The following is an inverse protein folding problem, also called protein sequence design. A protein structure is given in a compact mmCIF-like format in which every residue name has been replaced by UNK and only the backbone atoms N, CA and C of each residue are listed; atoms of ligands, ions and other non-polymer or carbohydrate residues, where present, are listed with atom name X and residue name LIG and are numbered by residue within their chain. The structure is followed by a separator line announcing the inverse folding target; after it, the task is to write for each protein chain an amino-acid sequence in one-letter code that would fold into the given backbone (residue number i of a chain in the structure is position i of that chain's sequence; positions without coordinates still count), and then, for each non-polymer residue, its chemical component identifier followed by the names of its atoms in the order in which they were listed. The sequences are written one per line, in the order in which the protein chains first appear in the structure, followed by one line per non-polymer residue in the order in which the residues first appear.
data_IF_414533877538
#
_entry.id   IF_414533877538
#
_cell.length_a   1.000
_cell.length_b   1.000
_cell.length_c   1.000
_cell.angle_alpha   90.00
_cell.angle_beta   90.00
_cell.angle_gamma   90.00
#
_symmetry.space_group_name_H-M   'P 1'
#
loop_
_entity.id
_entity.type
_entity.pdbx_description
1 polymer ?
#
# COMPACT_ATOMS: atom_id res chain seq x y z
N UNK A 1 -6.14 -36.81 14.94
CA UNK A 1 -5.96 -34.97 14.83
C UNK A 1 -6.64 -34.54 13.77
N UNK A 2 -7.27 -33.68 13.59
CA UNK A 2 -8.41 -33.09 12.98
C UNK A 2 -7.66 -32.28 12.08
N UNK A 3 -7.59 -31.83 10.61
CA UNK A 3 -7.35 -31.65 9.64
C UNK A 3 -7.30 -30.05 9.84
N UNK A 4 -6.79 -28.87 10.34
CA UNK A 4 -7.12 -27.46 10.28
C UNK A 4 -6.48 -27.05 8.76
N UNK A 5 -7.44 -26.17 8.33
CA UNK A 5 -6.67 -25.53 6.83
C UNK A 5 -5.79 -24.62 7.65
N UNK A 6 -4.71 -24.20 6.94
CA UNK A 6 -3.84 -23.15 7.23
C UNK A 6 -4.14 -21.82 6.16
N UNK A 7 -4.17 -20.71 6.58
CA UNK A 7 -4.65 -19.59 5.62
C UNK A 7 -3.07 -19.02 5.62
N UNK A 8 -2.33 -18.98 4.83
CA UNK A 8 -0.68 -17.88 5.00
C UNK A 8 -1.10 -16.02 3.91
N UNK A 9 -1.21 -15.51 5.04
CA UNK A 9 -0.39 -14.36 4.56
C UNK A 9 0.37 -14.13 4.01
N UNK A 10 0.47 -13.41 3.09
CA UNK A 10 2.53 -13.07 2.26
C UNK A 10 2.42 -11.89 1.75
N UNK A 11 2.53 -10.89 2.54
CA UNK A 11 2.67 -9.48 1.48
C UNK A 11 4.34 -9.92 1.27
N UNK A 12 4.61 -8.43 -0.17
CA UNK A 12 5.43 -7.94 -0.72
C UNK A 12 5.50 -6.92 -1.07
N UNK A 13 6.59 -6.23 -0.90
CA UNK A 13 6.23 -4.29 -1.50
C UNK A 13 7.21 -4.42 -2.76
N UNK A 14 7.18 -3.99 -3.71
CA UNK A 14 8.59 -2.95 -4.90
C UNK A 14 8.34 -1.19 -4.36
N UNK A 15 9.40 -0.65 -4.20
CA UNK A 15 9.67 0.40 -4.01
C UNK A 15 10.07 1.41 -5.31
N UNK A 16 10.20 1.94 -6.11
CA UNK A 16 10.25 2.73 -7.27
C UNK A 16 10.57 4.14 -7.18
N UNK A 17 11.79 4.74 -7.11
CA UNK A 17 11.93 6.09 -6.98
C UNK A 17 12.27 6.72 -8.17
N UNK A 18 11.95 7.98 -8.37
CA UNK A 18 12.12 8.55 -9.82
C UNK A 18 12.64 10.12 -9.36
N UNK A 19 13.43 10.43 -10.52
CA UNK A 19 13.67 12.26 -9.82
C UNK A 19 12.88 13.01 -10.77
N UNK A 20 12.30 12.12 -11.80
CA UNK A 20 11.45 12.48 -12.94
C UNK A 20 10.25 12.22 -12.04
N UNK A 21 8.50 13.49 -12.40
CA UNK A 21 7.74 13.17 -11.93
C UNK A 21 6.75 12.61 -13.00
N UNK A 22 6.97 11.43 -13.13
CA UNK A 22 6.66 10.29 -13.76
C UNK A 22 5.23 9.63 -14.12
N UNK A 23 4.43 9.66 -12.36
CA UNK A 23 3.16 9.44 -11.97
C UNK A 23 2.08 10.85 -12.56
N UNK A 24 2.26 11.62 -13.38
CA UNK A 24 1.59 12.85 -13.45
C UNK A 24 1.22 12.52 -15.24
N UNK A 25 2.42 11.77 -15.75
CA UNK A 25 2.41 12.09 -17.56
C UNK A 25 1.80 10.75 -18.04
N UNK A 26 0.16 10.91 -18.29
CA UNK A 26 -0.17 9.89 -19.49
C UNK A 26 0.91 9.07 -20.41
N UNK A 27 1.71 9.61 -20.58
CA UNK A 27 2.76 9.28 -21.87
C UNK A 27 3.08 7.82 -21.66
N UNK A 28 3.29 6.85 -21.98
CA UNK A 28 3.79 6.00 -21.97
C UNK A 28 5.36 5.67 -21.97
N UNK A 29 5.59 6.57 -23.39
CA UNK A 29 6.76 6.55 -23.75
C UNK A 29 8.06 7.23 -22.50
N UNK A 30 7.56 8.16 -22.65
CA UNK A 30 8.01 9.12 -20.98
C UNK A 30 8.10 8.08 -19.88
N UNK A 31 7.27 7.54 -19.28
CA UNK A 31 7.34 6.60 -18.38
C UNK A 31 8.32 5.79 -18.10
N UNK A 32 7.99 5.14 -19.79
CA UNK A 32 8.96 3.20 -20.30
C UNK A 32 10.97 4.11 -20.40
N UNK A 33 10.80 5.84 -20.07
CA UNK A 33 12.20 6.30 -20.40
C UNK A 33 12.81 6.45 -19.19
N UNK A 34 11.94 7.06 -18.60
CA UNK A 34 12.13 7.44 -16.99
C UNK A 34 12.59 5.87 -16.35
N UNK A 35 14.11 5.66 -15.98
CA UNK A 35 14.36 4.54 -15.10
C UNK A 35 14.18 5.13 -13.71
N UNK A 36 14.02 4.27 -12.33
CA UNK A 36 14.08 4.50 -11.16
C UNK A 36 15.62 4.49 -10.87
N UNK A 37 15.98 5.89 -10.11
CA UNK A 37 17.14 5.69 -9.72
C UNK A 37 17.63 5.00 -8.38
N UNK A 38 16.08 4.15 -7.63
CA UNK A 38 16.64 2.95 -6.80
C UNK A 38 15.18 2.52 -6.41
N UNK A 39 15.42 1.06 -6.06
CA UNK A 39 14.36 -0.13 -6.43
C UNK A 39 14.80 -0.69 -4.80
N UNK A 40 13.63 -0.79 -3.98
CA UNK A 40 13.45 -1.39 -3.16
C UNK A 40 12.56 -2.66 -3.14
N UNK A 41 13.01 -3.59 -2.64
CA UNK A 41 11.92 -4.97 -2.87
C UNK A 41 12.15 -5.42 -0.81
N UNK A 42 11.10 -5.45 -0.29
CA UNK A 42 11.11 -6.09 0.78
C UNK A 42 9.61 -7.02 1.14
N UNK A 43 9.92 -7.65 2.13
CA UNK A 43 8.79 -8.54 2.44
C UNK A 43 8.18 -8.51 3.94
N UNK A 44 6.83 -8.96 3.87
CA UNK A 44 6.13 -8.73 5.52
C UNK A 44 5.58 -7.92 5.70
N UNK A 45 4.59 -7.97 6.66
CA UNK A 45 3.25 -6.48 7.33
C UNK A 45 2.89 -7.04 8.57
N UNK A 46 2.19 -6.66 8.96
CA UNK A 46 1.08 -6.56 10.07
C UNK A 46 -0.10 -6.60 9.33
N UNK A 47 -0.41 -7.96 9.31
CA UNK A 47 -2.31 -7.80 9.22
C UNK A 47 -2.82 -7.37 10.06
N UNK A 48 -4.33 -6.51 9.55
CA UNK A 48 -4.78 -5.61 10.88
C UNK A 48 -5.61 -6.42 11.31
N UNK A 49 -6.63 -5.95 12.84
CA UNK A 49 -7.77 -7.03 12.69
C UNK A 49 -8.81 -6.10 11.78
N UNK A 50 -9.11 -5.06 12.11
CA UNK A 50 -9.86 -3.92 10.86
C UNK A 50 -10.18 -4.73 9.59
N UNK A 51 -8.85 -4.62 9.21
CA UNK A 51 -8.34 -5.37 7.53
C UNK A 51 -9.06 -6.90 7.44
N UNK A 52 -9.12 -7.36 8.36
CA UNK A 52 -9.59 -8.73 8.38
C UNK A 52 -11.62 -8.69 8.61
N UNK A 53 -11.65 -8.31 9.14
CA UNK A 53 -13.20 -8.05 9.39
C UNK A 53 -13.56 -7.70 8.34
N UNK A 54 -13.06 -6.16 7.91
CA UNK A 54 -13.83 -5.97 6.49
C UNK A 54 -13.61 -7.06 5.44
N UNK A 55 -12.50 -7.71 5.26
CA UNK A 55 -12.81 -8.69 4.37
C UNK A 55 -13.79 -9.50 4.85
N UNK A 56 -14.09 -10.15 5.86
CA UNK A 56 -15.03 -11.00 6.06
C UNK A 56 -16.73 -9.97 5.96
N UNK A 57 -16.59 -8.63 5.86
CA UNK A 57 -18.03 -7.64 6.00
C UNK A 57 -17.92 -7.64 4.78
N UNK A 58 -16.99 -7.47 3.71
CA UNK A 58 -17.32 -7.75 1.84
C UNK A 58 -18.18 -9.40 1.91
N UNK A 59 -17.45 -10.36 1.88
CA UNK A 59 -17.60 -11.86 1.99
C UNK A 59 -19.13 -11.80 2.18
N UNK A 60 -19.72 -11.38 3.51
CA UNK A 60 -21.04 -11.58 3.82
C UNK A 60 -21.96 -10.62 3.53
N UNK A 61 -21.70 -9.57 2.50
CA UNK A 61 -22.21 -8.07 2.05
C UNK A 61 -22.56 -7.39 3.14
N UNK A 62 -22.28 -7.53 4.53
CA UNK A 62 -22.19 -6.26 5.43
C UNK A 62 -21.28 -5.15 5.14
N UNK A 63 -20.46 -5.07 3.53
CA UNK A 63 -20.46 -3.99 3.17
C UNK A 63 -20.03 -3.74 2.39
N UNK A 64 -20.01 -2.43 1.77
CA UNK A 64 -20.00 -2.46 0.06
C UNK A 64 -18.29 -1.19 -0.10
N UNK A 65 -17.88 -1.35 0.94
CA UNK A 65 -16.47 -0.65 0.96
C UNK A 65 -15.65 -1.48 -0.23
N UNK A 66 -15.44 -1.58 -0.85
CA UNK A 66 -14.54 -2.85 -1.72
C UNK A 66 -13.17 -1.63 -1.97
N UNK A 67 -12.74 -2.48 -1.68
CA UNK A 67 -10.73 -1.87 -2.60
C UNK A 67 -10.73 -2.11 -3.92
N UNK A 68 -11.63 -0.50 -4.59
CA UNK A 68 -11.15 -0.25 -5.93
C UNK A 68 -10.52 0.47 -6.03
N UNK A 69 -10.61 0.75 -7.75
CA UNK A 69 -9.68 2.17 -8.29
C UNK A 69 -9.62 3.21 -7.44
N UNK A 70 -11.17 3.79 -6.92
CA UNK A 70 -11.94 4.84 -6.13
C UNK A 70 -11.64 4.82 -4.46
N UNK A 71 -11.54 3.78 -4.30
CA UNK A 71 -12.15 3.30 -2.66
C UNK A 71 -10.22 3.01 -2.10
N UNK A 72 -9.70 2.59 -2.67
CA UNK A 72 -8.86 1.44 -2.18
C UNK A 72 -7.09 2.61 -1.86
N UNK A 73 -6.91 3.23 -1.04
CA UNK A 73 -5.67 3.75 -1.08
C UNK A 73 -4.00 2.68 0.07
N UNK A 74 -2.70 3.51 -0.84
CA UNK A 74 -1.60 3.61 -0.06
C UNK A 74 -1.71 4.77 0.90
N UNK A 75 -0.98 4.86 1.92
CA UNK A 75 -0.67 5.63 3.17
C UNK A 75 0.74 5.23 3.32
N UNK A 76 1.68 6.57 3.43
CA UNK A 76 2.95 6.27 3.98
C UNK A 76 3.36 7.71 5.18
N UNK A 77 3.54 7.08 5.99
CA UNK A 77 4.11 7.94 7.03
C UNK A 77 5.35 7.73 8.14
N UNK A 78 5.89 8.37 8.86
CA UNK A 78 7.09 8.54 9.45
C UNK A 78 7.35 7.81 10.56
N UNK A 79 6.18 7.16 11.10
CA UNK A 79 6.64 6.76 12.47
C UNK A 79 7.51 5.37 12.37
N UNK A 80 7.88 5.22 13.45
CA UNK A 80 9.03 3.68 13.78
C UNK A 80 8.54 2.70 14.34
N UNK A 81 6.98 2.92 15.32
CA UNK A 81 6.70 2.34 16.02
C UNK A 81 6.13 1.30 15.36
N UNK A 82 6.60 0.20 16.25
CA UNK A 82 6.30 -1.40 15.45
C UNK A 82 5.02 -1.53 15.17
N UNK A 83 4.74 -2.63 14.03
CA UNK A 83 3.32 -2.89 13.20
C UNK A 83 2.89 -3.49 14.45
N UNK A 84 1.62 -3.24 14.82
CA UNK A 84 0.62 -4.47 15.80
C UNK A 84 -0.70 -4.61 15.09
N UNK A 85 -1.85 -5.73 15.21
CA UNK A 85 -2.56 -5.99 14.36
C UNK A 85 -4.04 -5.23 15.14
N UNK A 86 -3.58 -4.61 16.28
CA UNK A 86 -4.90 -4.00 17.10
C UNK A 86 -4.83 -2.13 16.86
N UNK A 87 -4.06 -2.02 15.76
CA UNK A 87 -3.64 -0.40 15.47
C UNK A 87 -4.71 -0.53 13.92
N UNK A 88 -5.05 0.57 13.78
CA UNK A 88 -6.12 1.23 12.87
C UNK A 88 -6.30 1.87 11.59
N UNK A 89 -4.61 2.25 11.98
CA UNK A 89 -4.31 3.34 10.94
C UNK A 89 -2.18 3.43 11.01
N UNK A 90 -1.98 4.71 10.05
CA UNK A 90 -0.82 4.82 10.43
C UNK A 90 -0.18 4.90 11.51
N UNK A 91 1.08 5.49 12.37
CA UNK A 91 1.16 5.86 13.54
C UNK A 91 1.96 6.93 13.60
N UNK A 92 2.17 7.81 12.65
CA UNK A 92 2.72 9.11 12.27
C UNK A 92 1.73 10.21 12.37
N UNK A 93 1.83 10.95 13.58
CA UNK A 93 1.26 12.04 14.11
C UNK A 93 0.63 12.82 12.84
N UNK A 94 1.43 13.64 12.03
CA UNK A 94 1.41 14.88 11.01
C UNK A 94 2.21 14.46 9.69
N UNK A 95 3.15 14.10 9.57
CA UNK A 95 4.03 13.37 8.32
C UNK A 95 2.83 12.42 7.47
N UNK A 96 2.05 12.25 7.50
CA UNK A 96 1.09 11.05 7.09
C UNK A 96 0.23 11.38 5.65
N UNK A 97 0.97 10.85 4.60
CA UNK A 97 -0.44 10.71 3.08
C UNK A 97 -0.86 9.60 2.68
N UNK A 98 -1.82 9.89 2.60
CA UNK A 98 -2.65 8.53 1.71
C UNK A 98 -3.05 9.06 0.38
N UNK A 99 -2.33 8.07 -0.39
CA UNK A 99 -2.38 8.28 -1.86
C UNK A 99 -3.61 7.20 -2.36
N UNK A 100 -4.66 7.63 -3.48
CA UNK A 100 -5.60 7.13 -4.02
C UNK A 100 -4.43 6.02 -5.33
N UNK A 101 -5.17 4.84 -6.04
CA UNK A 101 -4.69 3.90 -6.96
C UNK A 101 -4.24 4.43 -7.89
N UNK A 102 -3.17 4.10 -8.58
CA UNK A 102 -3.13 4.42 -10.02
C UNK A 102 -4.07 3.93 -10.73
N UNK A 103 -4.07 4.30 -12.09
CA UNK A 103 -5.09 3.86 -13.52
C UNK A 103 -5.29 2.08 -13.30
N UNK A 104 -6.08 1.53 -13.49
CA UNK A 104 -5.88 -0.05 -13.50
C UNK A 104 -5.75 -0.80 -12.13
N UNK A 105 -5.46 -0.24 -10.98
CA UNK A 105 -5.15 -0.67 -10.08
C UNK A 105 -5.94 -0.48 -9.06
N UNK A 106 -6.64 -1.26 -7.94
CA UNK A 106 -6.00 -2.66 -7.79
C UNK A 106 -6.33 -3.67 -8.58
N UNK A 107 -5.67 -4.60 -8.52
CA UNK A 107 -5.95 -5.96 -9.43
C UNK A 107 -6.16 -7.43 -8.63
N UNK A 108 -6.58 -8.28 -9.05
CA UNK A 108 -7.09 -9.37 -8.55
C UNK A 108 -6.68 -10.67 -9.31
N UNK A 109 -5.61 -11.26 -9.70
CA UNK A 109 -5.15 -12.80 -10.12
C UNK A 109 -4.56 -13.86 -9.54
N UNK A 110 -4.74 -14.49 -9.87
CA UNK A 110 -3.90 -15.75 -9.61
C UNK A 110 -3.64 -15.77 -7.53
N UNK A 111 -5.21 -15.42 -7.06
CA UNK A 111 -4.82 -15.90 -5.78
C UNK A 111 -4.07 -14.28 -5.19
N UNK A 112 -4.02 -13.67 -5.89
CA UNK A 112 -3.35 -12.29 -5.29
C UNK A 112 -3.79 -10.96 -6.12
N UNK A 113 -3.95 -10.25 -4.71
CA UNK A 113 -4.32 -8.57 -5.23
C UNK A 113 -2.84 -7.78 -5.07
N UNK A 114 -2.92 -7.02 -6.26
CA UNK A 114 -1.70 -6.06 -6.61
C UNK A 114 -2.67 -4.43 -6.56
N UNK A 115 -2.03 -4.05 -5.23
CA UNK A 115 -2.04 -2.22 -5.00
C UNK A 115 -1.14 -1.57 -5.55
N UNK A 116 -1.28 -0.43 -6.40
CA UNK A 116 0.00 0.78 -6.61
C UNK A 116 -0.64 1.85 -7.00
N UNK A 117 0.35 2.83 -6.38
CA UNK A 117 -0.02 4.27 -5.82
C UNK A 117 1.58 5.21 -6.09
N UNK A 118 1.43 6.35 -7.05
CA UNK A 118 2.53 6.94 -7.37
C UNK A 118 2.26 8.13 -6.44
N UNK A 119 3.45 8.99 -5.89
CA UNK A 119 3.15 9.75 -4.80
C UNK A 119 4.68 11.08 -5.80
N UNK A 120 3.69 12.04 -6.38
CA UNK A 120 4.38 13.00 -7.47
C UNK A 120 5.27 13.75 -6.68
N UNK A 121 5.80 14.45 -7.42
CA UNK A 121 7.18 15.69 -6.89
C UNK A 121 6.74 16.44 -5.47
N UNK A 122 5.62 16.92 -5.52
CA UNK A 122 4.76 17.66 -4.04
C UNK A 122 4.55 16.96 -3.04
N UNK A 123 4.14 15.62 -3.18
CA UNK A 123 3.65 14.25 -2.06
C UNK A 123 4.58 13.85 -1.55
N UNK A 124 4.23 13.95 0.48
CA UNK A 124 4.32 13.10 0.56
C UNK A 124 6.43 12.77 1.03
N UNK A 125 6.83 14.58 0.78
CA UNK A 125 7.90 14.78 1.06
C UNK A 125 8.92 15.07 2.48
N UNK A 126 8.87 13.18 3.13
CA UNK A 126 9.63 13.41 4.66
C UNK A 126 10.02 11.94 4.76
N UNK A 127 10.58 11.63 5.56
CA UNK A 127 11.12 10.16 5.53
C UNK A 127 10.12 8.86 5.66
N UNK A 128 9.86 8.09 5.02
CA UNK A 128 8.91 7.07 4.72
C UNK A 128 9.17 5.74 5.69
N UNK A 129 8.92 6.22 6.90
CA UNK A 129 9.28 4.57 8.07
C UNK A 129 7.93 3.57 8.44
N UNK A 130 6.75 3.63 7.63
CA UNK A 130 5.76 3.24 7.46
C UNK A 130 4.38 3.28 6.29
N UNK A 131 4.28 2.00 6.02
CA UNK A 131 3.11 2.14 5.07
C UNK A 131 2.30 1.71 5.24
N UNK A 132 0.82 1.24 4.32
CA UNK A 132 -0.04 1.02 5.13
C UNK A 132 -1.23 0.97 3.44
N UNK A 133 -1.84 -0.16 3.64
CA UNK A 133 -3.05 0.05 2.37
C UNK A 133 -4.53 -0.14 3.03
N UNK A 134 -5.39 0.87 2.91
CA UNK A 134 -6.28 1.15 3.29
C UNK A 134 -7.71 1.42 2.34
N UNK A 135 -9.16 1.29 3.32
CA UNK A 135 -10.43 1.46 2.42
C UNK A 135 -10.25 2.90 2.25
N UNK A 136 -10.61 4.12 2.05
CA UNK A 136 -10.85 5.31 2.14
C UNK A 136 -12.20 6.00 2.79
N UNK A 137 -13.47 5.15 2.27
CA UNK A 137 -14.48 5.19 3.09
C UNK A 137 -14.65 4.90 3.89
N UNK A 138 -14.09 3.72 4.43
CA UNK A 138 -14.66 2.90 5.69
C UNK A 138 -13.56 3.41 6.63
N UNK A 139 -12.01 3.70 6.31
CA UNK A 139 -11.19 4.20 6.67
C UNK A 139 -9.87 2.32 7.48
N UNK A 140 -10.78 1.63 7.61
CA UNK A 140 -9.91 0.24 7.87
C UNK A 140 -9.07 0.33 6.91
N UNK A 141 -8.01 -0.45 7.51
CA UNK A 141 -6.54 -0.85 6.90
C UNK A 141 -6.39 -2.17 6.94
N UNK A 142 -6.22 -2.37 5.88
CA UNK A 142 -5.70 -4.54 5.52
C UNK A 142 -4.31 -4.62 6.13
N UNK A 143 -3.50 -4.00 6.21
CA UNK A 143 -2.26 -4.12 6.86
C UNK A 143 -1.48 -2.95 6.86
N UNK A 144 -0.38 -3.18 7.61
CA UNK A 144 0.42 -2.00 7.95
C UNK A 144 2.10 -2.77 7.89
N UNK A 145 2.91 -1.51 7.72
CA UNK A 145 4.43 -2.30 8.00
C UNK A 145 5.32 -1.16 8.68
N UNK A 146 6.35 -0.98 8.80
CA UNK A 146 7.43 -0.46 9.42
C UNK A 146 8.29 -1.02 8.54
N UNK A 147 9.05 -0.10 8.37
CA UNK A 147 10.03 -0.11 7.07
C UNK A 147 10.52 1.20 6.96
N UNK A 148 12.30 1.59 7.00
CA UNK A 148 12.89 2.83 6.80
C UNK A 148 13.32 2.51 5.03
N UNK A 149 12.09 3.45 4.64
CA UNK A 149 12.36 3.46 2.89
C UNK A 149 13.25 4.87 2.18
N UNK A 150 13.60 5.78 3.50
CA UNK A 150 14.29 6.96 3.36
C UNK A 150 13.59 8.07 3.65
N UNK A 151 13.90 9.24 2.83
CA UNK A 151 13.42 10.58 2.55
C UNK A 151 13.33 10.94 1.43
N UNK A 152 12.15 11.22 0.89
CA UNK A 152 11.87 11.64 0.00
C UNK A 152 11.61 13.00 -0.22
N UNK A 153 12.43 13.93 -1.10
CA UNK A 153 12.45 15.58 -1.16
C UNK A 153 11.92 15.99 -2.17
N UNK A 154 11.72 15.20 -3.52
CA UNK A 154 10.91 15.33 -5.02
C UNK A 154 11.28 14.31 -5.61
N UNK A 155 10.63 14.52 -7.02
CA UNK A 155 10.57 13.00 -7.68
C UNK A 155 8.92 12.04 -7.76
N UNK A 156 8.57 11.04 -8.61
CA UNK A 156 7.68 10.20 -7.86
C UNK A 156 8.46 9.13 -7.28
N UNK A 157 7.71 8.91 -6.19
CA UNK A 157 7.81 7.42 -5.75
C UNK A 157 6.76 6.54 -5.82
N UNK A 158 7.14 5.65 -6.56
CA UNK A 158 5.77 4.45 -6.79
C UNK A 158 5.85 3.46 -6.05
N UNK A 159 5.26 2.78 -4.70
CA UNK A 159 4.78 2.14 -3.95
C UNK A 159 3.80 0.40 -4.74
N UNK A 160 4.26 -0.30 -4.80
CA UNK A 160 3.37 -1.41 -5.13
C UNK A 160 3.50 -2.27 -4.15
N UNK A 161 2.13 -2.80 -3.98
CA UNK A 161 1.90 -4.09 -2.62
C UNK A 161 1.69 -5.41 -3.24
N UNK A 162 1.86 -6.16 -3.09
CA UNK A 162 1.74 -7.69 -3.41
C UNK A 162 0.80 -8.45 -2.30
N UNK A 163 -0.06 -8.88 -2.32
CA UNK A 163 -0.54 -9.90 -1.16
C UNK A 163 -1.25 -10.97 -1.52
N UNK A 164 -0.48 -12.10 -1.35
CA UNK A 164 -1.31 -13.39 -1.53
C UNK A 164 -1.58 -14.38 -0.17
N UNK A 165 -2.72 -14.93 -0.88
CA UNK A 165 -3.48 -15.94 0.36
C UNK A 165 -3.82 -17.32 -0.34
N UNK A 166 -2.78 -18.22 0.48
CA UNK A 166 -2.20 -19.51 0.10
C UNK A 166 -2.31 -20.52 1.19
#
# INVERSE_FOLDING_TARGET
MKKHETARWRCRFLLSKYREDVGLHEDIRFQQLCKPYEVIYGEGNCLLNSGIDEMWDLICGDSANHFNNAGAQIGVGDSSTAADATQTDLQAATNKTYKGMDTGYPTSTTQKATFKASFGASEANYTWNEWVVKQATSGKCLNRKVENLGTKTGGTWTLEVYITLS
#
